data_IF_107075372176
#
_entry.id   IF_107075372176
#
_cell.length_a   1.000
_cell.length_b   1.000
_cell.length_c   1.000
_cell.angle_alpha   90.00
_cell.angle_beta   90.00
_cell.angle_gamma   90.00
#
_symmetry.space_group_name_H-M   'P 1'
#
loop_
_entity.id
_entity.type
_entity.pdbx_description
1 polymer ?
#
# COMPACT_ATOMS: atom_id res chain seq x y z
N UNK A 1 17.74 -10.07 -2.13
CA UNK A 1 17.07 -9.50 -3.36
C UNK A 1 16.14 -8.41 -2.29
N UNK A 2 15.75 -7.25 -3.03
CA UNK A 2 14.87 -6.20 -2.83
C UNK A 2 14.35 -5.53 -4.32
N UNK A 3 12.89 -6.29 -4.90
CA UNK A 3 12.43 -5.19 -6.17
C UNK A 3 12.53 -3.92 -5.64
N UNK A 4 11.96 -3.39 -6.47
CA UNK A 4 12.14 -1.40 -6.62
C UNK A 4 11.14 -0.87 -6.28
N UNK A 5 10.17 -1.87 -6.36
CA UNK A 5 8.43 -1.51 -5.83
C UNK A 5 8.41 -2.09 -4.74
N UNK A 6 9.03 -2.77 -3.95
CA UNK A 6 8.66 -2.77 -2.68
C UNK A 6 9.04 -1.77 -1.46
N UNK A 7 8.30 -1.30 -0.94
CA UNK A 7 8.28 -0.32 -0.07
C UNK A 7 8.17 -1.05 1.46
N UNK A 8 9.38 -0.94 2.09
CA UNK A 8 10.06 -1.20 3.48
C UNK A 8 9.88 0.08 4.57
N UNK A 9 8.86 -0.22 5.16
CA UNK A 9 8.49 0.39 6.52
C UNK A 9 9.44 -0.23 7.51
N UNK A 10 10.06 -0.93 7.75
CA UNK A 10 10.38 -1.81 9.10
C UNK A 10 11.84 -1.21 8.78
N UNK A 11 12.76 -0.58 9.38
CA UNK A 11 14.50 0.11 9.39
C UNK A 11 14.89 -0.85 9.89
N UNK A 12 14.46 -2.01 10.80
CA UNK A 12 15.22 -3.10 11.34
C UNK A 12 15.01 -4.25 10.87
N UNK A 13 14.48 -4.45 9.67
CA UNK A 13 14.18 -5.64 8.77
C UNK A 13 15.46 -6.47 8.50
N UNK A 14 16.46 -5.99 7.91
CA UNK A 14 17.87 -6.64 7.50
C UNK A 14 18.04 -7.78 8.86
N UNK A 15 18.58 -6.82 10.23
CA UNK A 15 18.75 -7.63 11.37
C UNK A 15 17.58 -8.58 11.68
N UNK A 16 16.63 -8.26 11.59
CA UNK A 16 15.61 -9.18 11.60
C UNK A 16 15.62 -10.50 11.14
N UNK A 17 15.82 -10.39 10.25
CA UNK A 17 15.81 -11.36 9.29
C UNK A 17 17.21 -12.06 9.16
N UNK A 18 18.50 -11.73 9.54
CA UNK A 18 19.63 -12.59 10.05
C UNK A 18 19.52 -13.07 10.71
N UNK A 19 18.66 -12.40 12.19
CA UNK A 19 18.46 -13.37 13.43
C UNK A 19 17.63 -14.42 13.42
N UNK A 20 17.29 -14.83 12.56
CA UNK A 20 16.50 -15.88 11.90
C UNK A 20 17.00 -17.29 11.47
N UNK A 21 18.00 -16.75 11.17
CA UNK A 21 19.56 -17.85 10.97
C UNK A 21 19.04 -18.81 10.04
N UNK A 22 18.35 -18.11 8.63
CA UNK A 22 17.83 -19.16 7.52
C UNK A 22 19.09 -18.91 6.38
N UNK A 23 18.90 -19.94 5.89
CA UNK A 23 19.74 -19.60 4.50
C UNK A 23 18.82 -19.24 3.23
N UNK A 24 17.52 -19.15 3.45
CA UNK A 24 16.45 -18.26 2.60
C UNK A 24 14.96 -17.74 3.30
N UNK A 25 15.03 -16.35 3.60
CA UNK A 25 14.32 -15.82 4.34
C UNK A 25 13.20 -14.64 3.56
N UNK A 26 12.07 -14.47 3.52
CA UNK A 26 11.70 -13.26 3.21
C UNK A 26 10.79 -12.78 4.12
N UNK A 27 10.51 -11.16 4.69
CA UNK A 27 9.46 -10.94 5.27
C UNK A 27 8.20 -10.99 4.94
N UNK A 28 7.20 -10.86 5.53
CA UNK A 28 6.32 -11.03 4.85
C UNK A 28 5.71 -9.57 4.44
N UNK A 29 5.22 -9.30 2.86
CA UNK A 29 5.31 -8.26 2.51
C UNK A 29 3.64 -8.42 2.48
N UNK A 30 2.89 -7.11 2.68
CA UNK A 30 1.70 -6.87 2.96
C UNK A 30 1.05 -6.27 1.36
N UNK A 31 0.17 -6.80 0.66
CA UNK A 31 -0.73 -5.64 -0.42
C UNK A 31 -1.67 -5.54 -0.12
N UNK A 32 -2.70 -4.90 -1.29
CA UNK A 32 -4.47 -4.41 -1.35
C UNK A 32 -4.66 -6.45 -1.75
N UNK A 33 -5.65 -6.84 -1.28
CA UNK A 33 -6.42 -7.62 -1.26
C UNK A 33 -5.60 -9.27 -0.72
N UNK A 34 -5.42 -10.20 -1.19
CA UNK A 34 -5.08 -11.38 -0.97
C UNK A 34 -3.87 -12.01 -1.82
N UNK A 35 -2.82 -11.08 -2.43
CA UNK A 35 -1.85 -11.26 -3.30
C UNK A 35 -0.70 -11.26 -2.16
N UNK A 36 0.15 -11.87 -2.32
CA UNK A 36 1.42 -11.82 -1.21
C UNK A 36 3.18 -12.47 -1.95
N UNK A 37 3.89 -12.16 -1.26
CA UNK A 37 5.34 -11.95 -1.58
C UNK A 37 6.15 -13.78 -1.58
N UNK A 38 4.54 -14.95 -1.14
CA UNK A 38 5.28 -15.83 -1.09
C UNK A 38 4.13 -17.14 -1.21
N UNK A 39 4.38 -18.19 -1.60
CA UNK A 39 3.33 -19.16 -1.95
C UNK A 39 2.99 -20.28 -0.79
N UNK A 40 1.74 -20.78 -0.04
CA UNK A 40 2.60 -21.60 0.91
C UNK A 40 1.67 -23.11 -0.37
N UNK A 41 1.46 -23.11 -1.57
CA UNK A 41 2.08 -24.26 -2.13
C UNK A 41 2.02 -24.61 -3.37
N UNK A 42 2.93 -24.91 -4.10
CA UNK A 42 3.26 -25.15 -5.38
C UNK A 42 2.60 -26.24 -6.11
N UNK A 43 1.89 -26.90 -7.21
CA UNK A 43 1.22 -27.47 -8.25
C UNK A 43 2.85 -28.64 -8.69
N UNK A 44 2.04 -29.74 -9.41
CA UNK A 44 3.27 -30.42 -10.04
C UNK A 44 4.16 -30.03 -10.96
N UNK A 45 3.13 -28.90 -11.97
CA UNK A 45 4.05 -28.03 -12.55
C UNK A 45 4.54 -26.76 -12.38
N UNK A 46 5.01 -26.58 -10.95
CA UNK A 46 5.34 -25.47 -10.26
C UNK A 46 4.46 -24.31 -10.54
N UNK A 47 3.23 -24.39 -10.59
CA UNK A 47 2.49 -23.44 -10.59
C UNK A 47 2.13 -23.04 -8.74
N UNK A 48 1.66 -22.06 -8.39
CA UNK A 48 0.36 -21.38 -7.25
C UNK A 48 -0.31 -22.42 -6.72
N UNK A 49 -0.39 -22.94 -5.51
CA UNK A 49 -1.49 -23.76 -5.07
C UNK A 49 -1.77 -23.08 -3.81
N UNK A 50 -3.08 -22.38 -3.54
CA UNK A 50 -3.84 -21.86 -2.39
C UNK A 50 -3.89 -23.60 -1.57
N UNK A 51 -3.45 -23.14 -0.14
CA UNK A 51 -3.76 -23.94 1.01
C UNK A 51 -4.31 -23.42 1.95
N UNK A 52 -4.59 -23.97 3.55
CA UNK A 52 -5.37 -23.73 3.84
C UNK A 52 -4.78 -22.99 5.02
N UNK A 53 -3.39 -22.55 5.08
CA UNK A 53 -2.06 -22.04 5.69
C UNK A 53 -2.21 -21.11 5.18
N UNK A 54 -2.76 -20.75 4.10
CA UNK A 54 -2.15 -19.41 3.40
C UNK A 54 -3.10 -17.83 4.22
N UNK A 55 -4.44 -18.52 4.36
CA UNK A 55 -5.33 -17.14 4.90
C UNK A 55 -4.78 -16.70 6.30
N UNK A 56 -4.55 -18.12 7.41
CA UNK A 56 -4.23 -17.76 8.52
C UNK A 56 -2.58 -16.60 8.52
N UNK A 57 -2.24 -17.26 7.37
CA UNK A 57 -0.29 -16.39 7.53
C UNK A 57 -0.46 -15.03 7.34
N UNK A 58 -1.28 -14.76 6.07
CA UNK A 58 -1.56 -13.70 5.45
C UNK A 58 -1.91 -12.47 5.70
N UNK A 59 -3.19 -13.19 7.21
CA UNK A 59 -3.47 -12.27 7.78
C UNK A 59 -3.14 -12.06 9.25
N UNK A 60 -2.03 -12.50 9.60
CA UNK A 60 -1.45 -12.80 10.37
C UNK A 60 -1.96 -13.46 11.90
N UNK A 61 -3.35 -13.97 11.03
CA UNK A 61 -3.81 -14.66 12.86
C UNK A 61 -2.66 -15.72 13.20
N UNK A 62 -2.03 -16.05 12.75
CA UNK A 62 -0.65 -17.21 12.76
C UNK A 62 0.37 -16.38 12.73
N UNK A 63 1.20 -15.86 13.70
CA UNK A 63 2.47 -15.41 13.72
C UNK A 63 3.96 -16.18 13.95
N UNK A 64 4.46 -15.80 12.96
CA UNK A 64 6.51 -16.77 13.01
C UNK A 64 7.00 -16.62 12.13
N UNK A 65 7.59 -17.51 11.61
CA UNK A 65 8.75 -18.03 10.19
C UNK A 65 8.39 -19.35 9.80
N UNK A 66 7.46 -19.57 8.84
CA UNK A 66 6.86 -20.71 8.08
C UNK A 66 7.81 -21.12 6.92
N UNK A 67 8.23 -22.24 6.94
CA UNK A 67 8.82 -23.05 5.84
C UNK A 67 7.31 -22.76 4.37
N UNK A 68 7.71 -22.25 3.70
CA UNK A 68 6.80 -22.26 2.36
C UNK A 68 7.69 -22.43 0.66
N UNK A 69 7.36 -22.82 -0.10
CA UNK A 69 8.09 -23.97 -1.25
C UNK A 69 8.43 -22.61 -2.09
N UNK A 70 7.87 -21.21 -1.90
CA UNK A 70 8.27 -19.91 -2.21
C UNK A 70 8.42 -18.89 -2.01
N UNK A 71 9.33 -18.16 -2.47
CA UNK A 71 9.15 -16.55 -1.52
C UNK A 71 9.54 -15.46 -2.81
N UNK A 72 9.00 -14.44 -2.89
CA UNK A 72 9.97 -13.44 -4.00
C UNK A 72 10.19 -11.92 -3.41
N UNK A 73 10.21 -11.45 -4.15
CA UNK A 73 10.04 -9.82 -4.41
C UNK A 73 11.30 -9.08 -3.04
N UNK A 74 11.06 -9.45 -2.07
CA UNK A 74 11.83 -9.17 -0.71
C UNK A 74 12.28 -10.34 -0.22
N UNK A 75 13.62 -10.78 0.10
CA UNK A 75 14.11 -11.84 0.52
C UNK A 75 15.61 -11.97 1.34
N UNK A 76 16.21 -12.44 1.95
CA UNK A 76 17.28 -12.92 2.38
C UNK A 76 18.08 -13.79 1.82
N UNK A 77 18.78 -13.99 1.30
CA UNK A 77 19.81 -15.23 1.08
C UNK A 77 21.17 -15.24 1.96
N UNK A 78 21.52 -16.33 2.61
CA UNK A 78 22.59 -16.04 3.34
C UNK A 78 23.61 -17.14 2.58
N UNK A 79 24.88 -16.11 2.31
CA UNK A 79 25.75 -16.43 1.17
C UNK A 79 26.98 -16.82 2.32
N UNK A 80 26.63 -17.13 3.67
CA UNK A 80 28.09 -17.74 4.39
C UNK A 80 27.70 -19.43 4.48
N UNK A 81 26.61 -20.11 4.59
CA UNK A 81 26.28 -21.21 4.15
C UNK A 81 26.67 -21.96 2.87
N UNK A 82 27.66 -22.94 2.92
CA UNK A 82 27.68 -23.85 2.04
C UNK A 82 26.83 -24.12 0.90
N UNK A 83 25.53 -24.23 1.37
CA UNK A 83 24.45 -24.84 0.73
C UNK A 83 23.78 -23.56 -0.07
N UNK A 84 24.40 -22.25 0.27
CA UNK A 84 23.80 -21.42 -0.71
C UNK A 84 24.93 -20.98 -2.02
N UNK A 85 25.72 -22.05 -2.42
CA UNK A 85 26.60 -21.97 -3.47
C UNK A 85 26.02 -22.90 -4.48
N UNK A 86 24.84 -23.74 -4.45
CA UNK A 86 23.85 -24.30 -5.10
C UNK A 86 22.84 -24.23 -5.58
N UNK A 87 22.78 -22.66 -5.06
CA UNK A 87 21.65 -21.80 -5.34
C UNK A 87 22.17 -21.38 -6.92
N UNK A 88 21.11 -21.41 -8.34
CA UNK A 88 21.40 -21.05 -9.29
C UNK A 88 20.34 -20.05 -10.39
N UNK A 89 20.21 -19.09 -10.58
CA UNK A 89 19.12 -18.83 -10.65
C UNK A 89 19.42 -18.59 -12.57
N UNK A 90 20.70 -18.67 -13.09
CA UNK A 90 20.68 -18.73 -14.74
C UNK A 90 22.20 -19.53 -14.91
N UNK A 91 22.44 -20.57 -15.80
CA UNK A 91 21.21 -21.08 -16.34
C UNK A 91 20.41 -22.02 -15.60
N UNK A 92 18.94 -22.31 -15.86
CA UNK A 92 18.28 -22.94 -14.54
C UNK A 92 19.00 -24.21 -15.12
N UNK A 93 18.33 -24.94 -13.64
CA UNK A 93 19.23 -26.39 -13.94
C UNK A 93 18.81 -27.52 -14.60
N UNK A 94 19.60 -28.23 -14.88
CA UNK A 94 19.34 -29.06 -16.20
C UNK A 94 18.07 -29.84 -16.09
N UNK A 95 17.41 -30.43 -15.06
CA UNK A 95 16.05 -31.21 -15.02
C UNK A 95 15.04 -29.75 -14.63
N UNK A 96 15.22 -28.77 -15.45
CA UNK A 96 13.96 -27.55 -15.39
C UNK A 96 13.30 -27.67 -16.66
N UNK A 97 11.71 -28.29 -16.73
CA UNK A 97 11.26 -28.51 -17.81
C UNK A 97 9.87 -27.73 -17.25
N UNK A 98 9.62 -26.41 -16.82
CA UNK A 98 8.47 -25.68 -16.59
C UNK A 98 8.44 -24.34 -17.22
N UNK A 99 7.54 -23.66 -17.09
CA UNK A 99 7.74 -22.36 -18.20
C UNK A 99 8.83 -21.36 -17.31
N UNK A 100 9.51 -20.73 -17.82
CA UNK A 100 10.62 -20.14 -17.85
C UNK A 100 9.72 -18.49 -16.94
N UNK A 101 9.80 -18.36 -15.45
CA UNK A 101 9.99 -17.42 -15.05
C UNK A 101 10.54 -17.56 -13.59
N UNK A 102 11.21 -16.09 -13.44
CA UNK A 102 12.22 -16.04 -12.56
C UNK A 102 11.84 -16.62 -10.72
N UNK A 103 10.32 -16.34 -10.50
CA UNK A 103 10.24 -16.94 -9.07
C UNK A 103 10.20 -18.27 -9.11
N UNK A 104 9.44 -18.74 -10.25
CA UNK A 104 9.84 -20.52 -10.01
C UNK A 104 11.29 -21.35 -10.28
N UNK A 105 11.96 -20.49 -11.44
CA UNK A 105 13.27 -21.00 -11.67
C UNK A 105 13.89 -20.70 -10.24
N UNK A 106 13.87 -19.76 -9.59
CA UNK A 106 14.66 -19.48 -8.23
C UNK A 106 13.96 -20.61 -7.02
N UNK A 107 12.76 -20.81 -7.10
CA UNK A 107 12.15 -21.93 -5.97
C UNK A 107 12.59 -23.40 -6.45
N UNK A 108 12.79 -23.63 -7.66
CA UNK A 108 13.11 -24.70 -7.97
C UNK A 108 14.61 -25.11 -8.14
N UNK A 109 15.53 -24.01 -8.15
CA UNK A 109 16.68 -24.35 -7.38
C UNK A 109 16.90 -24.89 -6.48
N UNK A 110 16.27 -23.77 -5.57
CA UNK A 110 16.28 -24.23 -4.20
C UNK A 110 16.00 -24.77 -3.68
N UNK A 111 14.62 -26.20 -4.10
CA UNK A 111 14.31 -27.19 -3.90
C UNK A 111 15.55 -28.15 -4.47
N UNK A 112 16.03 -28.10 -5.48
CA UNK A 112 17.27 -29.00 -6.11
C UNK A 112 18.30 -28.93 -5.33
N UNK A 113 18.54 -28.28 -4.58
CA UNK A 113 20.00 -27.59 -3.33
C UNK A 113 19.44 -28.08 -2.10
N UNK A 114 17.86 -28.85 -1.89
CA UNK A 114 17.59 -29.00 -0.73
C UNK A 114 17.41 -28.25 0.51
N UNK A 115 17.24 -26.99 -0.35
CA UNK A 115 17.55 -25.65 0.58
C UNK A 115 15.71 -25.26 0.95
N UNK A 116 15.58 -24.97 1.80
CA UNK A 116 13.81 -24.61 2.42
C UNK A 116 13.98 -23.02 2.35
N UNK A 117 12.82 -22.71 1.86
CA UNK A 117 12.63 -21.13 1.83
C UNK A 117 11.48 -20.73 3.22
N UNK A 118 11.76 -19.58 3.71
CA UNK A 118 10.75 -19.35 4.94
C UNK A 118 10.03 -17.89 5.10
N UNK A 119 9.31 -17.98 5.49
CA UNK A 119 8.47 -16.58 5.31
C UNK A 119 8.15 -15.75 6.79
N UNK A 120 8.35 -14.64 7.04
CA UNK A 120 8.61 -14.60 8.48
C UNK A 120 7.37 -13.11 8.33
N UNK A 121 5.87 -13.45 9.64
CA UNK A 121 5.30 -12.57 9.35
C UNK A 121 4.59 -11.80 10.73
N UNK A 122 5.91 -11.53 11.90
CA UNK A 122 6.04 -11.31 13.44
C UNK A 122 5.36 -10.20 13.26
N UNK A 123 5.65 -9.19 12.60
CA UNK A 123 5.41 -8.28 12.61
C UNK A 123 5.32 -7.67 10.96
N UNK A 124 4.42 -6.32 10.80
CA UNK A 124 4.80 -5.54 9.46
C UNK A 124 6.24 -5.04 9.01
N UNK A 125 6.19 -5.66 8.54
CA UNK A 125 7.79 -5.50 7.35
C UNK A 125 8.10 -4.63 6.21
N UNK A 126 7.26 -4.21 5.76
CA UNK A 126 6.57 -4.05 4.47
C UNK A 126 5.73 -3.92 3.80
N UNK A 127 5.04 -3.11 2.30
CA UNK A 127 4.08 -3.72 1.25
C UNK A 127 5.36 -3.88 -0.09
N UNK A 128 3.61 -4.15 -0.68
CA UNK A 128 4.11 -4.37 -2.35
C UNK A 128 2.90 -4.37 -2.81
N UNK A 129 3.24 -3.40 -4.06
CA UNK A 129 2.21 -3.52 -5.09
C UNK A 129 1.61 -5.13 -5.61
N UNK A 130 0.14 -5.17 -6.16
CA UNK A 130 -0.40 -5.97 -6.39
C UNK A 130 -0.29 -6.20 -8.67
N UNK A 131 0.73 -6.67 -8.99
CA UNK A 131 0.97 -7.16 -10.36
C UNK A 131 -0.26 -6.87 -11.35
N UNK A 132 -0.09 -6.14 -12.37
CA UNK A 132 -0.87 -5.35 -13.11
C UNK A 132 -0.95 -7.32 -14.45
N UNK A 133 -2.12 -6.85 -15.31
CA UNK A 133 -2.73 -7.70 -15.90
C UNK A 133 -1.13 -7.87 -17.09
N UNK A 134 -1.26 -8.82 -17.84
CA UNK A 134 -0.53 -8.73 -18.51
C UNK A 134 -0.33 -7.61 -20.42
N UNK A 135 -1.44 -6.83 -20.25
CA UNK A 135 -1.54 -5.77 -21.06
C UNK A 135 -1.52 -4.52 -20.37
N UNK A 136 -0.66 -4.21 -18.91
CA UNK A 136 -0.64 -3.31 -18.27
C UNK A 136 0.60 -2.34 -19.19
N UNK A 137 0.51 -1.21 -18.62
CA UNK A 137 1.59 -0.22 -19.53
C UNK A 137 2.68 0.27 -17.98
N UNK A 138 3.74 0.89 -18.80
CA UNK A 138 4.85 1.29 -17.31
C UNK A 138 4.09 2.38 -16.55
N UNK A 139 2.59 3.17 -17.24
CA UNK A 139 2.17 4.76 -16.44
C UNK A 139 1.34 3.48 -15.58
N UNK A 140 0.40 2.94 -16.05
CA UNK A 140 -0.49 1.86 -15.23
C UNK A 140 0.66 1.19 -13.90
N UNK A 141 1.72 0.94 -14.23
CA UNK A 141 3.08 0.43 -12.88
C UNK A 141 2.92 1.32 -11.71
N UNK A 142 3.57 2.89 -12.59
CA UNK A 142 3.83 4.13 -11.85
C UNK A 142 2.41 4.41 -11.12
N UNK A 143 1.35 4.18 -11.61
CA UNK A 143 -0.17 4.79 -11.00
C UNK A 143 -0.09 3.48 -9.73
N UNK A 144 0.13 2.34 -10.32
CA UNK A 144 -0.32 1.60 -9.27
C UNK A 144 0.82 1.34 -7.69
N UNK A 145 2.20 2.06 -7.95
CA UNK A 145 3.32 2.16 -7.08
C UNK A 145 2.48 3.26 -6.38
N UNK A 146 2.10 4.42 -7.02
CA UNK A 146 1.57 5.80 -6.25
C UNK A 146 0.17 5.37 -5.33
N UNK A 147 -0.38 4.70 -6.01
CA UNK A 147 -1.66 3.66 -5.13
C UNK A 147 -1.57 3.12 -3.79
N UNK A 148 -0.43 2.47 -3.87
CA UNK A 148 0.37 1.43 -2.99
C UNK A 148 0.77 2.79 -2.06
N UNK A 149 1.34 3.46 -2.25
CA UNK A 149 2.15 4.49 -1.59
C UNK A 149 0.98 5.44 -0.30
N UNK A 150 0.14 5.71 -1.37
CA UNK A 150 -1.09 6.29 -0.84
C UNK A 150 -2.05 5.74 0.33
N UNK A 151 -2.09 4.08 0.30
CA UNK A 151 -2.74 3.25 0.97
C UNK A 151 -1.94 3.00 2.34
N UNK A 152 -0.47 3.10 2.35
CA UNK A 152 0.16 2.64 3.62
C UNK A 152 0.14 4.04 4.08
N UNK A 153 0.10 5.35 3.23
CA UNK A 153 -0.14 6.87 4.18
C UNK A 153 -1.74 6.56 4.81
N UNK A 154 -2.34 6.16 4.78
CA UNK A 154 -3.26 6.32 5.16
C UNK A 154 -3.63 5.89 6.90
N UNK A 155 -2.48 4.60 7.36
CA UNK A 155 -2.88 3.97 8.33
C UNK A 155 -1.30 4.18 9.53
N UNK A 156 -0.19 4.37 8.55
CA UNK A 156 0.64 4.67 8.72
C UNK A 156 1.42 5.95 8.27
N UNK A 157 2.44 6.48 9.03
CA UNK A 157 3.38 7.07 8.66
C UNK A 157 4.19 7.63 7.83
N UNK A 158 4.10 8.10 6.68
CA UNK A 158 4.37 8.28 5.24
C UNK A 158 5.90 7.28 4.62
N UNK A 159 5.49 6.95 3.70
CA UNK A 159 6.61 6.34 3.17
C UNK A 159 7.70 7.61 3.11
N UNK A 160 8.85 7.49 3.15
CA UNK A 160 10.07 8.45 2.97
C UNK A 160 10.81 8.06 1.86
N UNK A 161 11.19 8.43 0.95
CA UNK A 161 12.66 7.99 0.07
C UNK A 161 13.64 8.16 1.06
N UNK A 162 14.44 7.15 0.80
CA UNK A 162 15.91 7.25 1.28
C UNK A 162 16.59 8.33 1.13
N UNK A 163 17.09 8.91 2.25
CA UNK A 163 17.97 9.97 1.80
C UNK A 163 19.34 9.71 0.89
N UNK A 164 18.98 8.92 0.59
CA UNK A 164 20.81 8.38 -0.38
C UNK A 164 20.47 8.64 -1.68
N UNK A 165 18.85 8.42 -1.82
CA UNK A 165 18.39 8.66 -3.42
C UNK A 165 17.57 10.26 -3.44
N UNK A 166 18.26 10.48 -5.26
CA UNK A 166 17.45 12.29 -5.44
C UNK A 166 15.79 12.17 -4.92
N UNK A 167 15.75 13.12 -4.43
CA UNK A 167 13.87 13.12 -4.69
C UNK A 167 13.34 13.28 -6.12
N UNK A 168 12.19 12.46 -6.29
CA UNK A 168 11.34 12.78 -7.74
C UNK A 168 11.06 13.93 -7.87
N UNK A 169 11.60 15.10 -8.87
CA UNK A 169 11.09 16.01 -9.23
C UNK A 169 9.48 15.67 -9.54
N UNK A 170 8.86 16.96 -8.59
CA UNK A 170 7.18 16.75 -8.86
C UNK A 170 6.71 17.97 -9.75
N UNK A 171 5.43 17.78 -10.64
CA UNK A 171 5.49 18.80 -11.23
C UNK A 171 4.26 19.08 -11.06
N UNK A 172 3.26 19.70 -10.00
CA UNK A 172 2.38 19.77 -9.41
C UNK A 172 1.03 20.81 -10.54
N UNK A 173 0.17 19.90 -10.87
CA UNK A 173 -0.66 20.42 -11.85
C UNK A 173 -1.97 20.49 -11.04
N UNK A 174 -3.48 21.44 -12.23
CA UNK A 174 -4.74 21.19 -11.35
C UNK A 174 -5.22 20.17 -12.29
N UNK A 175 -4.61 19.51 -13.20
CA UNK A 175 -5.41 18.69 -14.00
C UNK A 175 -6.34 18.99 -15.23
N UNK A 176 -5.86 19.89 -15.86
CA UNK A 176 -6.65 21.03 -16.97
C UNK A 176 -7.95 21.97 -16.15
N UNK A 177 -8.20 21.51 -15.02
CA UNK A 177 -9.31 22.55 -13.93
C UNK A 177 -8.46 24.09 -14.47
N UNK A 178 -9.27 25.54 -13.55
CA UNK A 178 -9.06 26.31 -13.51
C UNK A 178 -8.03 26.44 -12.18
N UNK A 179 -8.77 26.11 -11.63
CA UNK A 179 -8.64 25.36 -9.68
C UNK A 179 -8.74 24.43 -9.23
N UNK A 180 -8.70 23.72 -8.27
CA UNK A 180 -8.67 22.27 -7.42
C UNK A 180 -8.27 22.90 -5.68
N UNK A 181 -9.60 22.78 -5.41
CA UNK A 181 -9.91 22.99 -3.86
C UNK A 181 -9.68 21.66 -2.88
N UNK A 182 -9.22 22.65 -1.98
CA UNK A 182 -8.90 21.39 -0.86
C UNK A 182 -9.76 22.09 0.42
N UNK A 183 -10.38 21.44 0.68
CA UNK A 183 -11.80 22.13 1.95
C UNK A 183 -11.00 21.37 2.86
N UNK A 184 -10.95 21.60 4.33
CA UNK A 184 -10.40 21.39 5.61
C UNK A 184 -10.61 22.32 6.81
N UNK A 185 -11.16 22.05 7.43
CA UNK A 185 -11.50 22.56 8.57
C UNK A 185 -10.19 23.08 9.34
N UNK A 186 -10.11 24.13 9.55
CA UNK A 186 -8.37 24.87 10.66
C UNK A 186 -8.38 24.11 11.28
N UNK A 187 -8.75 23.47 12.35
CA UNK A 187 -8.72 22.36 13.72
C UNK A 187 -8.03 21.33 13.38
N UNK A 188 -8.41 20.79 12.31
CA UNK A 188 -7.71 19.53 11.75
C UNK A 188 -6.59 19.28 10.74
N UNK A 189 -5.53 20.08 11.61
CA UNK A 189 -3.86 20.33 10.86
C UNK A 189 -3.51 18.73 9.88
N UNK A 190 -3.98 17.96 11.05
CA UNK A 190 -3.47 16.28 10.66
C UNK A 190 -4.19 15.68 9.74
N UNK A 191 -5.52 16.03 9.64
CA UNK A 191 -6.24 15.80 8.15
C UNK A 191 -5.68 16.21 7.24
N UNK A 192 -5.24 17.58 7.33
CA UNK A 192 -4.52 19.01 6.64
C UNK A 192 -3.13 18.00 5.66
N UNK A 193 -2.33 18.03 6.81
CA UNK A 193 -1.30 17.43 5.99
C UNK A 193 -1.18 16.58 5.42
N UNK A 194 -1.85 15.15 5.79
CA UNK A 194 -1.77 13.95 5.38
C UNK A 194 -2.77 13.82 3.52
N UNK A 195 -3.67 15.26 3.31
CA UNK A 195 -4.00 15.54 2.44
C UNK A 195 -3.12 15.79 1.54
N UNK A 196 -2.52 16.80 1.83
CA UNK A 196 -0.99 17.79 0.92
C UNK A 196 -0.60 16.90 0.88
N UNK A 197 -0.24 16.10 1.35
CA UNK A 197 1.12 14.66 1.57
C UNK A 197 0.92 13.68 -0.10
N UNK A 198 -1.02 13.36 0.14
CA UNK A 198 -1.47 12.82 -0.59
C UNK A 198 -1.85 13.28 -2.66
N UNK A 199 -2.00 14.58 -1.92
CA UNK A 199 -1.86 15.40 -3.72
C UNK A 199 -0.87 16.05 -4.25
N UNK A 200 0.75 15.80 -3.03
CA UNK A 200 1.54 16.39 -4.23
C UNK A 200 2.09 15.02 -4.52
N UNK A 201 2.00 13.65 -4.36
CA UNK A 201 2.34 12.35 -4.49
C UNK A 201 1.76 12.25 -6.15
N UNK A 202 0.27 12.66 -5.76
CA UNK A 202 -0.20 12.47 -7.61
C UNK A 202 0.33 14.00 -8.06
N UNK A 203 0.69 14.25 -8.04
CA UNK A 203 1.11 15.91 -8.80
C UNK A 203 -0.17 16.63 -8.69
N UNK A 204 -1.20 16.81 -7.76
CA UNK A 204 -2.19 17.49 -7.74
C UNK A 204 -1.44 18.91 -7.20
N UNK A 205 -1.78 20.12 -8.12
CA UNK A 205 -1.80 21.71 -6.97
C UNK A 205 -3.50 21.16 -6.37
N UNK A 206 -3.12 22.14 -5.26
CA UNK A 206 -4.63 22.55 -4.55
C UNK A 206 -4.63 23.91 -4.36
N UNK A 207 -5.73 24.93 -4.03
CA UNK A 207 -5.91 26.22 -3.29
C UNK A 207 -6.57 25.30 -2.47
N UNK A 208 -6.59 26.10 -0.98
CA UNK A 208 -6.37 25.85 0.35
C UNK A 208 -7.57 26.54 0.87
N UNK A 209 -8.95 25.50 1.23
CA UNK A 209 -9.94 26.77 1.70
C UNK A 209 -10.67 26.64 3.13
N UNK A 210 -10.50 27.29 3.89
CA UNK A 210 -10.81 26.94 5.29
C UNK A 210 -12.18 26.79 5.26
N UNK A 211 -12.77 25.33 5.61
CA UNK A 211 -14.22 24.54 6.17
C UNK A 211 -14.83 25.49 7.14
N UNK A 212 -16.09 25.81 6.88
CA UNK A 212 -16.69 25.91 7.87
C UNK A 212 -16.99 24.96 8.86
N UNK A 213 -16.60 25.28 10.56
CA UNK A 213 -17.29 24.08 11.42
C UNK A 213 -18.61 24.20 11.54
N UNK A 214 -19.32 23.36 11.26
CA UNK A 214 -20.70 23.53 11.55
C UNK A 214 -21.05 23.17 12.78
N UNK A 215 -20.09 22.27 13.31
CA UNK A 215 -20.36 22.09 15.10
C UNK A 215 -20.16 23.33 16.03
N UNK A 216 -19.17 23.95 15.79
CA UNK A 216 -19.00 25.10 15.86
C UNK A 216 -20.58 26.25 15.78
N UNK A 217 -21.17 26.18 15.07
CA UNK A 217 -22.24 27.24 14.50
C UNK A 217 -23.22 26.64 15.62
N UNK A 218 -24.15 28.11 15.75
CA UNK A 218 -24.67 28.29 17.08
C UNK A 218 -26.50 28.35 16.42
N UNK A 219 -27.41 28.49 16.84
CA UNK A 219 -28.92 28.65 16.04
C UNK A 219 -29.04 29.76 14.93
N UNK A 220 -28.38 30.40 15.99
CA UNK A 220 -28.34 32.28 15.79
C UNK A 220 -28.28 33.00 14.82
N UNK A 221 -26.88 32.06 14.67
CA UNK A 221 -26.05 32.55 13.08
C UNK A 221 -26.41 31.65 11.80
N UNK A 222 -27.57 30.74 11.63
CA UNK A 222 -27.79 30.38 10.60
C UNK A 222 -29.04 30.63 10.50
N UNK A 223 -29.68 31.34 11.47
CA UNK A 223 -31.20 32.01 11.19
C UNK A 223 -30.71 33.19 10.50
N UNK A 224 -29.94 33.84 11.34
CA UNK A 224 -28.93 35.17 10.43
C UNK A 224 -28.61 35.25 9.29
N UNK A 225 -28.16 33.69 9.23
CA UNK A 225 -28.10 33.69 7.26
C UNK A 225 -28.95 33.39 6.31
N UNK A 226 -30.57 33.32 7.13
CA UNK A 226 -31.97 32.82 6.38
C UNK A 226 -31.78 31.40 6.02
N UNK A 227 -31.12 30.82 6.57
CA UNK A 227 -30.59 29.24 6.43
C UNK A 227 -32.10 28.45 7.18
N UNK A 228 -32.94 27.74 6.13
CA UNK A 228 -33.92 27.23 6.82
C UNK A 228 -33.87 25.40 6.10
N UNK A 229 -34.53 24.72 7.03
CA UNK A 229 -34.72 23.34 6.89
C UNK A 229 -35.62 23.19 5.91
N UNK A 230 -36.23 23.11 4.85
CA UNK A 230 -37.03 22.63 3.71
C UNK A 230 -38.52 21.92 4.73
N UNK A 231 -39.22 21.94 5.04
CA UNK A 231 -40.22 21.57 5.11
C UNK A 231 -40.88 20.13 4.65
N UNK A 232 -40.52 19.34 5.70
CA UNK A 232 -40.68 17.51 5.35
C UNK A 232 -39.22 17.19 4.74
N UNK A 233 -38.39 17.79 4.66
CA UNK A 233 -37.43 17.18 4.11
C UNK A 233 -36.41 16.31 4.91
N UNK A 234 -35.73 14.75 4.79
CA UNK A 234 -35.56 14.11 5.29
C UNK A 234 -34.63 13.56 4.19
N UNK A 235 -33.40 12.95 4.71
CA UNK A 235 -32.28 12.39 4.41
C UNK A 235 -32.90 11.18 3.58
N UNK A 236 -33.28 10.61 2.55
CA UNK A 236 -33.08 9.26 1.79
C UNK A 236 -32.26 8.27 2.33
N UNK A 237 -31.19 8.10 3.04
CA UNK A 237 -30.46 6.91 3.17
C UNK A 237 -31.22 7.11 5.18
N UNK A 238 -30.90 7.82 5.82
CA UNK A 238 -30.82 7.90 7.47
C UNK A 238 -32.23 8.44 7.94
N UNK A 239 -33.17 8.73 7.12
CA UNK A 239 -34.29 8.92 7.37
C UNK A 239 -34.81 10.72 8.54
N UNK A 240 -33.55 11.22 8.47
CA UNK A 240 -33.05 12.43 9.45
C UNK A 240 -33.08 13.74 8.73
N UNK A 241 -33.25 14.88 9.68
CA UNK A 241 -32.48 16.03 8.81
C UNK A 241 -31.24 16.21 9.26
N UNK A 242 -30.59 17.02 8.44
CA UNK A 242 -29.61 17.53 8.04
C UNK A 242 -28.59 17.62 9.30
N UNK A 243 -27.77 17.41 9.41
CA UNK A 243 -26.47 17.50 10.58
C UNK A 243 -25.96 18.89 10.28
N UNK A 244 -25.48 19.57 11.61
CA UNK A 244 -24.80 20.55 11.65
C UNK A 244 -23.43 20.50 10.78
N UNK A 245 -22.71 19.30 10.48
CA UNK A 245 -21.84 18.34 10.12
C UNK A 245 -21.72 19.02 8.08
N UNK A 246 -23.19 18.31 7.73
CA UNK A 246 -23.44 18.05 6.43
C UNK A 246 -23.84 20.06 6.26
N UNK A 247 -24.50 20.86 6.99
CA UNK A 247 -24.32 22.28 7.02
C UNK A 247 -23.26 22.66 6.68
N UNK A 248 -22.34 22.63 7.68
CA UNK A 248 -20.87 23.16 7.37
C UNK A 248 -20.18 22.74 5.92
N UNK A 249 -20.49 21.19 5.57
CA UNK A 249 -19.91 20.91 4.15
C UNK A 249 -20.56 22.19 3.26
N UNK A 250 -21.98 22.06 3.51
CA UNK A 250 -22.61 22.76 2.41
C UNK A 250 -22.24 24.36 2.67
N UNK A 251 -22.15 25.21 3.28
CA UNK A 251 -21.43 26.60 3.66
C UNK A 251 -19.95 26.57 3.07
N UNK A 252 -19.23 25.36 3.09
CA UNK A 252 -17.79 25.66 2.73
C UNK A 252 -17.73 25.42 1.27
N UNK A 253 -18.38 24.74 0.56
CA UNK A 253 -18.74 25.10 -0.61
C UNK A 253 -19.29 26.07 -1.58
N UNK A 254 -19.92 26.19 -1.23
CA UNK A 254 -21.11 27.61 -1.23
C UNK A 254 -20.37 28.81 -1.31
N UNK A 255 -19.13 29.21 0.27
CA UNK A 255 -18.38 30.08 0.01
C UNK A 255 -17.06 30.17 -1.24
N UNK A 256 -17.09 28.83 -2.02
CA UNK A 256 -15.94 28.86 -3.09
C UNK A 256 -16.63 29.22 -4.47
N UNK A 257 -18.03 28.82 -4.19
CA UNK A 257 -19.17 29.50 -5.60
C UNK A 257 -18.73 30.73 -5.77
N UNK A 258 -19.31 31.69 -4.42
CA UNK A 258 -19.00 33.35 -4.50
C UNK A 258 -17.73 33.84 -4.95
N UNK A 259 -16.66 33.39 -4.85
CA UNK A 259 -15.74 33.68 -5.45
C UNK A 259 -15.37 34.02 -6.83
#
# INVERSE_FOLDING_TARGET
MIDCDNILVNRNILWKLIKENKTIVAPMMESRAAYSNFWCGMSSQGYYKRTPAYIPIRKQVRKGCFAVPMVHSTFLVDLRKEASRLLAFHPPHPDYTWAFDDIIVFAFSARMAEIQMFVCNKETYGHLPVPLRSHGTLQDEADSFIHTVLEVNVRNPPVEPSRHLPKPVKNQAKLGFDEVFMINLKRRADRRERMLRALREQEIECKIIPAVDGKAMNTSDIQAMGIAMLPGYSDPYHGRSLTKGELGCFLSHYNIWKE
#
